data_IF_473995436939
#
_entry.id   IF_473995436939
#
_cell.length_a   1.000
_cell.length_b   1.000
_cell.length_c   1.000
_cell.angle_alpha   90.00
_cell.angle_beta   90.00
_cell.angle_gamma   90.00
#
_symmetry.space_group_name_H-M   'P 1'
#
loop_
_entity.id
_entity.type
_entity.pdbx_description
1 polymer ?
#
# COMPACT_ATOMS: atom_id res chain seq x y z
N UNK A 1 17.84 -31.79 -8.47
CA UNK A 1 16.94 -31.90 -7.85
C UNK A 1 16.24 -30.42 -7.22
N UNK A 2 15.11 -30.26 -8.28
CA UNK A 2 13.82 -30.98 -8.41
C UNK A 2 12.99 -29.86 -9.17
N UNK A 3 12.24 -31.08 -10.30
CA UNK A 3 11.49 -29.82 -11.13
C UNK A 3 10.13 -29.12 -10.24
N UNK A 4 10.45 -27.58 -10.27
CA UNK A 4 9.07 -27.15 -10.00
C UNK A 4 7.86 -28.06 -10.47
N UNK A 5 6.78 -28.25 -9.80
CA UNK A 5 5.68 -28.37 -10.29
C UNK A 5 4.73 -27.80 -9.53
N UNK A 6 3.60 -27.55 -10.89
CA UNK A 6 2.96 -26.49 -11.46
C UNK A 6 1.54 -26.99 -9.87
N UNK A 7 1.09 -25.80 -8.95
CA UNK A 7 0.23 -26.56 -7.72
C UNK A 7 -1.02 -26.85 -8.65
N UNK A 8 -1.35 -28.14 -8.15
CA UNK A 8 -3.02 -28.54 -8.24
C UNK A 8 -3.87 -27.02 -8.48
N UNK A 9 -4.79 -27.02 -9.35
CA UNK A 9 -5.77 -25.98 -9.66
C UNK A 9 -6.56 -25.55 -8.04
N UNK A 10 -6.79 -26.46 -7.52
CA UNK A 10 -8.02 -26.07 -6.16
C UNK A 10 -6.49 -25.69 -5.18
N UNK A 11 -5.50 -26.41 -5.02
CA UNK A 11 -4.75 -25.71 -3.96
C UNK A 11 -4.17 -24.06 -4.63
N UNK A 12 -3.83 -24.11 -5.99
CA UNK A 12 -3.56 -22.57 -6.22
C UNK A 12 -4.96 -21.73 -5.53
N UNK A 13 -5.77 -21.96 -5.76
CA UNK A 13 -7.51 -21.02 -5.67
C UNK A 13 -7.44 -21.31 -4.32
N UNK A 14 -6.99 -21.82 -3.87
CA UNK A 14 -7.09 -21.76 -1.91
C UNK A 14 -5.82 -20.47 -1.64
N UNK A 15 -4.35 -20.98 -1.95
CA UNK A 15 -3.15 -20.28 -1.43
C UNK A 15 -3.70 -18.03 -2.19
N UNK A 16 -4.26 -18.83 -3.63
CA UNK A 16 -4.84 -17.25 -3.91
C UNK A 16 -6.54 -16.38 -3.24
N UNK A 17 -6.72 -17.39 -2.74
CA UNK A 17 -8.01 -16.45 -1.93
C UNK A 17 -7.63 -16.43 -0.61
N UNK A 18 -7.01 -17.34 0.17
CA UNK A 18 -6.10 -16.72 1.64
C UNK A 18 -5.20 -15.14 1.32
N UNK A 19 -4.71 -14.97 -0.18
CA UNK A 19 -3.50 -14.28 -0.01
C UNK A 19 -4.43 -12.66 -0.10
N UNK A 20 -6.24 -12.59 -0.40
CA UNK A 20 -6.88 -11.73 -0.72
C UNK A 20 -6.78 -10.26 0.26
N UNK A 21 -7.04 -10.60 1.76
CA UNK A 21 -7.37 -9.97 2.73
C UNK A 21 -5.88 -8.89 2.66
N UNK A 22 -4.66 -9.45 2.11
CA UNK A 22 -3.18 -9.18 2.25
C UNK A 22 -2.84 -8.15 0.85
N UNK A 23 -3.68 -8.52 0.09
CA UNK A 23 -3.80 -7.86 -1.34
C UNK A 23 -5.08 -6.13 -1.08
N UNK A 24 -6.03 -6.60 -0.67
CA UNK A 24 -6.71 -5.28 -0.27
C UNK A 24 -6.22 -4.29 1.03
N UNK A 25 -5.63 -4.31 1.55
CA UNK A 25 -5.28 -3.78 2.16
C UNK A 25 -3.58 -2.94 2.11
N UNK A 26 -2.99 -3.95 0.92
CA UNK A 26 -1.48 -3.12 0.45
C UNK A 26 -2.15 -2.23 -0.69
N UNK A 27 -3.44 -2.42 -1.58
CA UNK A 27 -3.79 -1.88 -2.32
C UNK A 27 -4.49 -0.73 -1.96
N UNK A 28 -5.17 -0.51 -0.67
CA UNK A 28 -5.83 0.48 0.06
C UNK A 28 -3.95 1.53 0.45
N UNK A 29 -3.39 0.48 1.03
CA UNK A 29 -2.25 1.30 1.82
C UNK A 29 -1.07 2.24 0.35
N UNK A 30 -1.67 1.90 -1.26
CA UNK A 30 -1.47 2.22 -2.47
C UNK A 30 -2.07 3.07 -3.07
N UNK A 31 -2.89 2.94 -3.20
CA UNK A 31 -4.10 3.72 -3.36
C UNK A 31 -4.62 4.95 -3.21
N UNK A 32 -4.52 4.83 -1.44
CA UNK A 32 -5.38 5.28 -1.08
C UNK A 32 -6.47 5.87 -1.06
N UNK A 33 -7.40 4.86 -1.78
CA UNK A 33 -8.73 4.64 -1.82
C UNK A 33 -9.48 3.20 -2.10
N UNK A 34 -10.24 2.96 -1.02
CA UNK A 34 -11.12 1.58 -1.44
C UNK A 34 -11.56 1.12 -2.06
N UNK A 35 -12.52 1.58 -2.72
CA UNK A 35 -13.14 1.21 -4.21
C UNK A 35 -12.04 1.18 -5.04
N UNK A 36 -10.94 1.75 -5.41
CA UNK A 36 -9.86 1.53 -6.49
C UNK A 36 -9.07 0.49 -6.14
N UNK A 37 -8.81 0.05 -4.60
CA UNK A 37 -7.78 -0.72 -4.10
C UNK A 37 -8.94 -2.46 -4.24
N UNK A 38 -10.05 -2.65 -4.40
CA UNK A 38 -11.27 -3.22 -4.56
C UNK A 38 -11.46 -3.65 -6.07
N UNK A 39 -11.03 -2.53 -6.78
CA UNK A 39 -11.24 -3.20 -8.31
C UNK A 39 -9.86 -3.64 -8.74
N UNK A 40 -8.35 -3.02 -8.34
CA UNK A 40 -7.40 -3.11 -8.27
C UNK A 40 -7.02 -4.44 -8.31
N UNK A 41 -7.89 -5.37 -6.49
CA UNK A 41 -7.73 -6.02 -6.29
C UNK A 41 -8.00 -7.51 -7.23
N UNK A 42 -9.70 -6.78 -7.55
CA UNK A 42 -10.26 -7.90 -8.64
C UNK A 42 -9.07 -8.34 -9.77
N UNK A 43 -8.84 -7.25 -10.34
CA UNK A 43 -7.88 -7.25 -11.49
C UNK A 43 -6.83 -7.78 -12.11
N UNK A 44 -6.17 -8.36 -9.95
CA UNK A 44 -5.04 -8.86 -9.80
C UNK A 44 -5.60 -10.23 -10.08
N UNK A 45 -6.38 -10.70 -9.39
CA UNK A 45 -6.76 -12.00 -8.86
C UNK A 45 -6.93 -12.45 -10.74
N UNK A 46 -7.75 -12.07 -11.44
CA UNK A 46 -8.34 -12.21 -12.87
C UNK A 46 -6.68 -12.79 -13.81
N UNK A 47 -5.71 -11.64 -13.25
CA UNK A 47 -4.16 -11.83 -13.97
C UNK A 47 -3.48 -12.80 -13.37
N UNK A 48 -3.75 -13.10 -12.20
CA UNK A 48 -2.73 -14.35 -11.02
C UNK A 48 -3.64 -15.62 -11.30
N UNK A 49 -5.29 -15.83 -11.80
CA UNK A 49 -5.57 -16.88 -12.43
C UNK A 49 -5.33 -17.26 -13.73
N UNK A 50 -5.29 -16.33 -14.76
CA UNK A 50 -4.41 -16.31 -16.35
C UNK A 50 -2.97 -16.68 -15.95
N UNK A 51 -2.05 -16.31 -14.84
CA UNK A 51 -0.68 -16.67 -15.31
C UNK A 51 -0.43 -17.66 -14.50
N UNK A 52 -1.58 -18.79 -13.93
CA UNK A 52 -1.19 -19.71 -12.70
C UNK A 52 -0.08 -20.53 -13.26
N UNK A 53 0.06 -20.81 -14.14
CA UNK A 53 1.01 -21.40 -14.76
C UNK A 53 2.18 -21.84 -14.54
N UNK A 54 2.80 -20.08 -14.38
CA UNK A 54 4.00 -19.41 -14.04
C UNK A 54 4.22 -19.29 -12.69
N UNK A 55 3.38 -19.75 -11.96
CA UNK A 55 3.68 -19.84 -10.46
C UNK A 55 4.57 -21.17 -10.34
N UNK A 56 5.42 -20.58 -9.24
CA UNK A 56 6.53 -21.76 -8.78
C UNK A 56 5.86 -22.12 -7.86
N UNK A 57 5.25 -23.77 -7.48
CA UNK A 57 4.99 -23.99 -5.57
C UNK A 57 6.13 -24.24 -4.67
N UNK A 58 5.90 -23.68 -3.50
CA UNK A 58 6.96 -23.56 -2.43
C UNK A 58 7.65 -21.97 -2.53
N UNK A 59 6.90 -21.28 -3.34
CA UNK A 59 7.01 -19.80 -3.27
C UNK A 59 6.20 -19.20 -2.98
N UNK A 60 6.06 -17.74 -2.20
CA UNK A 60 5.43 -17.07 -1.58
C UNK A 60 4.05 -16.47 -2.46
N UNK A 61 2.52 -17.17 -2.67
CA UNK A 61 1.36 -16.54 -2.99
C UNK A 61 1.70 -15.11 -3.03
N UNK A 62 1.66 -15.16 -1.52
CA UNK A 62 1.82 -13.54 -1.71
C UNK A 62 2.43 -12.49 -2.35
N UNK A 63 4.08 -13.18 -2.30
CA UNK A 63 4.90 -11.80 -3.08
C UNK A 63 4.59 -12.16 -4.42
N UNK A 64 4.11 -13.42 -5.02
CA UNK A 64 3.66 -13.35 -6.22
C UNK A 64 3.09 -12.50 -7.07
N UNK A 65 1.64 -12.31 -6.11
CA UNK A 65 0.72 -11.87 -6.30
C UNK A 65 0.74 -10.06 -5.88
N UNK A 66 1.39 -10.02 -5.26
CA UNK A 66 2.16 -8.52 -4.75
C UNK A 66 2.51 -8.01 -6.03
N UNK A 67 3.54 -8.56 -6.96
CA UNK A 67 4.22 -8.18 -8.01
C UNK A 67 3.33 -7.50 -8.98
N UNK A 68 2.41 -8.89 -9.40
CA UNK A 68 0.98 -8.42 -9.98
C UNK A 68 0.31 -7.25 -9.80
N UNK A 69 -0.22 -7.23 -8.76
CA UNK A 69 -0.99 -5.95 -8.15
C UNK A 69 -0.28 -4.92 -8.25
N UNK A 70 1.14 -4.18 -8.05
CA UNK A 70 1.95 -4.16 -8.43
C UNK A 70 2.09 -3.13 -9.76
N UNK A 71 2.25 -4.30 -10.57
CA UNK A 71 2.44 -4.17 -12.10
C UNK A 71 1.09 -3.63 -12.69
N UNK A 72 0.11 -3.98 -11.75
CA UNK A 72 -1.45 -3.47 -12.25
C UNK A 72 -1.41 -2.32 -11.91
N UNK A 73 -1.22 -1.69 -11.29
CA UNK A 73 -1.29 -0.51 -10.20
C UNK A 73 -0.75 0.39 -11.15
N UNK A 74 0.86 0.80 -10.87
CA UNK A 74 1.49 1.10 -12.14
C UNK A 74 1.11 1.83 -13.23
N UNK A 75 0.55 0.49 -14.24
CA UNK A 75 0.22 0.55 -15.70
C UNK A 75 -1.14 1.21 -15.56
N UNK A 76 -1.69 0.96 -14.87
CA UNK A 76 -2.94 1.74 -14.91
C UNK A 76 -2.73 3.76 -14.27
N UNK A 77 -1.65 3.74 -13.61
CA UNK A 77 -1.31 5.15 -13.37
C UNK A 77 -1.04 5.47 -14.82
N UNK A 78 -0.24 5.04 -15.39
CA UNK A 78 0.84 5.36 -16.10
C UNK A 78 -0.19 5.89 -17.81
N UNK A 79 -1.42 4.73 -17.60
CA UNK A 79 -2.34 4.91 -19.06
C UNK A 79 -3.51 6.14 -18.35
N UNK A 80 -3.88 6.22 -17.38
CA UNK A 80 -4.25 7.30 -16.62
C UNK A 80 -3.65 8.73 -17.14
N UNK A 81 -2.61 8.54 -16.83
CA UNK A 81 -1.81 10.19 -17.07
C UNK A 81 -1.56 10.13 -18.36
N UNK A 82 -1.60 9.16 -19.55
CA UNK A 82 -1.55 9.42 -20.60
C UNK A 82 -2.59 10.39 -21.53
N UNK A 83 -3.88 9.07 -21.25
CA UNK A 83 -5.40 9.45 -21.05
C UNK A 83 -5.45 11.33 -21.14
N UNK A 84 -5.24 11.61 -19.83
CA UNK A 84 -5.65 12.96 -19.07
C UNK A 84 -4.64 14.06 -19.95
N UNK A 85 -2.98 13.73 -20.40
CA UNK A 85 -2.89 14.45 -21.19
C UNK A 85 -3.40 14.76 -22.93
N UNK A 86 -4.32 13.93 -23.81
CA UNK A 86 -5.15 13.95 -24.75
C UNK A 86 -6.24 14.47 -24.20
N UNK A 87 -7.15 15.10 -22.69
CA UNK A 87 -8.80 15.81 -22.74
C UNK A 87 -8.03 16.25 -21.48
N UNK A 88 -7.64 17.45 -22.37
CA UNK A 88 -7.13 18.78 -21.65
C UNK A 88 -8.21 19.78 -21.21
N UNK A 89 -9.59 18.85 -21.36
CA UNK A 89 -10.70 19.63 -20.29
C UNK A 89 -11.66 18.80 -19.17
N UNK A 90 -10.77 17.75 -18.45
CA UNK A 90 -11.24 16.60 -17.62
C UNK A 90 -10.37 17.30 -16.18
N UNK A 91 -9.85 17.87 -16.19
CA UNK A 91 -8.70 18.12 -14.95
C UNK A 91 -9.18 18.87 -13.72
N UNK A 92 -10.71 18.50 -13.29
CA UNK A 92 -10.66 18.46 -11.86
C UNK A 92 -11.69 17.61 -11.25
N UNK A 93 -11.64 16.14 -11.37
CA UNK A 93 -11.78 15.12 -10.53
C UNK A 93 -11.20 13.77 -9.99
N UNK A 94 -10.41 14.38 -9.49
CA UNK A 94 -9.33 13.53 -8.66
C UNK A 94 -8.62 13.77 -6.96
N UNK A 95 -9.43 14.86 -6.12
CA UNK A 95 -9.31 15.46 -5.37
C UNK A 95 -10.56 15.11 -4.48
N UNK A 96 -10.85 14.41 -4.38
CA UNK A 96 -12.72 13.74 -3.15
C UNK A 96 -12.15 12.74 -2.97
N UNK A 97 -11.36 11.91 -2.01
CA UNK A 97 -11.80 10.90 -1.32
C UNK A 97 -12.66 11.23 -0.49
N UNK A 98 -14.14 10.10 -0.12
CA UNK A 98 -14.83 10.28 0.62
C UNK A 98 -14.44 10.15 2.20
N UNK A 99 -14.77 10.95 3.10
CA UNK A 99 -14.26 11.06 4.33
C UNK A 99 -14.67 9.40 5.21
N UNK A 100 -13.21 9.10 5.59
CA UNK A 100 -13.60 7.57 6.13
C UNK A 100 -14.74 7.45 7.33
N UNK A 101 -15.27 6.84 7.55
CA UNK A 101 -16.18 6.03 8.53
C UNK A 101 -14.92 5.88 9.22
N UNK A 102 -15.05 6.73 10.87
CA UNK A 102 -14.67 6.91 11.72
C UNK A 102 -13.84 5.62 12.01
N UNK A 103 -12.36 6.07 11.36
CA UNK A 103 -10.67 5.58 11.52
C UNK A 103 -10.70 5.96 12.86
N UNK A 104 -9.58 5.35 13.50
CA UNK A 104 -8.73 5.97 14.68
C UNK A 104 -7.93 7.11 13.82
N UNK A 105 -8.27 8.47 14.32
CA UNK A 105 -7.41 9.56 14.07
C UNK A 105 -5.96 9.18 13.51
N UNK A 106 -4.89 8.48 14.31
CA UNK A 106 -3.63 8.35 13.86
C UNK A 106 -3.91 7.13 12.40
N UNK A 107 -4.66 6.42 11.93
CA UNK A 107 -4.21 5.69 10.70
C UNK A 107 -4.90 6.33 9.91
N UNK A 108 -5.82 7.39 10.25
CA UNK A 108 -6.31 8.71 8.94
C UNK A 108 -4.64 9.39 8.24
N UNK A 109 -4.38 9.81 9.74
CA UNK A 109 -3.42 10.38 9.39
C UNK A 109 -1.69 9.65 8.77
N UNK A 110 -1.37 8.80 9.52
CA UNK A 110 -0.30 7.87 8.59
C UNK A 110 -1.11 7.57 7.33
N UNK A 111 -2.14 7.39 6.50
CA UNK A 111 -2.88 7.18 5.27
C UNK A 111 -2.76 8.48 4.70
N UNK A 112 -3.05 9.87 4.96
CA UNK A 112 -2.66 10.82 4.41
C UNK A 112 -1.19 10.60 4.18
N UNK A 113 -0.31 10.96 5.89
CA UNK A 113 1.07 11.09 5.42
C UNK A 113 1.52 9.89 3.99
N UNK A 114 1.28 8.89 4.09
CA UNK A 114 1.32 7.75 2.73
C UNK A 114 1.64 8.51 1.46
N UNK A 115 0.21 9.08 1.50
CA UNK A 115 -0.20 9.58 0.00
C UNK A 115 0.59 10.87 -0.14
N UNK A 116 1.10 11.74 0.31
CA UNK A 116 2.46 12.65 0.21
C UNK A 116 3.70 12.04 -0.14
N UNK A 117 4.14 11.04 -0.07
CA UNK A 117 4.91 10.38 -0.60
C UNK A 117 5.37 10.07 -2.03
N UNK A 118 6.34 10.42 -2.45
CA UNK A 118 6.43 9.64 -3.95
C UNK A 118 6.31 8.10 -4.34
N UNK A 119 5.30 7.84 -5.55
CA UNK A 119 5.13 6.64 -5.45
C UNK A 119 6.23 5.41 -5.41
N UNK A 120 7.37 5.93 -5.69
CA UNK A 120 8.16 4.70 -5.42
C UNK A 120 8.46 4.68 -3.84
N UNK A 121 8.50 5.59 -2.84
CA UNK A 121 8.74 5.66 -1.38
C UNK A 121 7.55 4.91 -0.61
N UNK A 122 6.26 5.29 -1.09
CA UNK A 122 5.02 4.40 -0.88
C UNK A 122 5.10 3.10 -0.86
N UNK A 123 5.51 3.07 -1.99
CA UNK A 123 5.60 1.57 -2.61
C UNK A 123 6.98 1.01 -1.62
N UNK A 124 7.72 1.64 -1.16
CA UNK A 124 8.88 0.98 -0.43
C UNK A 124 8.67 0.53 1.17
N UNK A 125 8.17 1.88 1.83
CA UNK A 125 7.70 2.15 3.14
C UNK A 125 7.04 1.36 3.71
N UNK A 126 5.49 0.38 2.85
CA UNK A 126 4.47 -0.53 2.54
C UNK A 126 4.91 -1.80 2.95
N UNK A 127 5.83 -1.87 1.60
CA UNK A 127 6.07 -3.34 1.66
C UNK A 127 7.49 -4.01 3.15
N UNK A 128 8.43 -2.96 3.37
CA UNK A 128 8.68 -3.28 4.69
C UNK A 128 8.24 -3.07 6.10
N UNK A 129 7.55 -2.08 6.15
CA UNK A 129 6.74 -1.85 7.24
C UNK A 129 5.61 -2.17 7.39
N UNK A 130 4.85 -2.49 6.76
CA UNK A 130 3.20 -3.18 6.71
C UNK A 130 3.51 -4.36 6.24
N UNK A 131 3.74 -4.62 5.35
CA UNK A 131 4.17 -5.98 4.92
C UNK A 131 5.00 -6.81 5.65
N UNK A 132 5.72 -6.54 6.00
CA UNK A 132 6.98 -7.16 6.62
C UNK A 132 7.84 -7.98 5.77
N UNK A 133 8.80 -7.63 4.83
CA UNK A 133 8.88 -8.19 3.83
C UNK A 133 10.41 -7.93 4.20
N UNK A 134 12.05 -8.63 4.11
CA UNK A 134 12.90 -8.03 3.52
C UNK A 134 13.14 -7.07 2.78
N UNK A 135 14.43 -6.48 3.02
CA UNK A 135 14.86 -5.48 1.96
C UNK A 135 15.38 -6.26 0.65
N UNK A 136 15.23 -7.45 0.33
CA UNK A 136 15.69 -8.58 -0.56
C UNK A 136 14.12 -8.97 -0.95
N UNK A 137 13.49 -9.13 -0.37
CA UNK A 137 11.77 -9.32 -0.91
C UNK A 137 11.16 -8.54 -1.56
N UNK A 138 11.19 -7.43 -0.61
CA UNK A 138 10.65 -6.25 -1.19
C UNK A 138 11.30 -5.44 -2.31
N UNK A 139 12.84 -5.93 -2.46
CA UNK A 139 13.44 -5.07 -3.99
C UNK A 139 13.06 -6.13 -5.17
N UNK A 140 13.13 -7.68 -4.94
CA UNK A 140 12.32 -8.26 -6.01
C UNK A 140 10.57 -7.85 -6.40
N UNK A 141 10.02 -7.77 -5.67
CA UNK A 141 8.74 -7.28 -5.62
C UNK A 141 8.28 -6.27 -6.40
N UNK A 142 9.51 -4.89 -5.77
CA UNK A 142 9.16 -3.54 -6.55
C UNK A 142 10.26 -3.64 -7.90
N UNK A 143 10.51 -5.09 -8.39
CA UNK A 143 11.76 -4.98 -9.23
C UNK A 143 12.76 -3.95 -9.47
N UNK A 144 13.62 -3.71 -8.57
CA UNK A 144 14.57 -2.99 -8.81
C UNK A 144 15.71 -3.66 -7.37
N UNK A 145 16.95 -2.87 -7.77
CA UNK A 145 18.18 -3.07 -6.64
C UNK A 145 18.02 -3.10 -5.28
N UNK A 146 18.22 -3.69 -4.85
CA UNK A 146 18.49 -3.52 -2.97
C UNK A 146 18.94 -2.61 -2.30
N UNK A 147 19.68 -2.28 -2.78
CA UNK A 147 20.51 -0.89 -2.24
C UNK A 147 19.78 0.42 -2.73
N UNK A 148 18.75 0.37 -3.84
CA UNK A 148 17.50 1.21 -4.28
C UNK A 148 17.00 1.26 -3.31
N UNK A 149 16.23 -0.11 -2.71
CA UNK A 149 14.80 -0.68 -1.77
C UNK A 149 15.36 0.37 -0.42
N UNK A 150 16.60 0.06 -0.01
CA UNK A 150 17.07 0.84 1.43
C UNK A 150 17.29 1.92 1.13
N UNK A 151 17.44 2.97 0.25
CA UNK A 151 17.95 3.87 -0.31
C UNK A 151 16.45 4.41 -0.12
N UNK A 152 14.83 4.03 -0.91
CA UNK A 152 13.52 4.21 -0.63
C UNK A 152 12.89 4.47 0.53
N UNK A 153 13.21 3.28 1.13
CA UNK A 153 12.78 3.31 2.10
C UNK A 153 13.37 4.27 3.68
N UNK A 154 14.88 4.43 3.46
CA UNK A 154 15.57 5.52 4.29
C UNK A 154 14.92 6.72 3.99
N UNK A 155 14.40 7.34 2.54
CA UNK A 155 14.20 8.47 2.50
C UNK A 155 12.70 8.31 2.92
N UNK A 156 11.47 7.51 2.57
CA UNK A 156 10.43 7.40 2.80
C UNK A 156 9.89 7.49 4.01
N UNK A 157 10.68 6.73 5.13
CA UNK A 157 11.08 6.52 6.65
C UNK A 157 11.01 8.70 7.02
N UNK A 158 12.29 9.09 6.59
CA UNK A 158 12.79 10.70 6.82
C UNK A 158 11.39 11.65 6.42
N UNK A 159 10.81 11.18 4.96
CA UNK A 159 10.07 12.01 4.82
C UNK A 159 8.60 12.45 5.11
N UNK A 160 8.05 11.02 5.79
CA UNK A 160 6.99 10.83 6.82
C UNK A 160 6.89 11.09 8.18
N UNK A 161 8.38 11.20 8.72
CA UNK A 161 8.43 11.94 10.24
C UNK A 161 8.44 13.10 10.27
N UNK A 162 8.79 13.60 9.10
CA UNK A 162 8.80 15.07 8.82
C UNK A 162 6.88 15.84 8.62
N UNK A 163 6.72 15.01 7.94
CA UNK A 163 5.03 15.05 7.31
C UNK A 163 4.42 14.94 8.42
N UNK A 164 4.46 13.55 9.11
CA UNK A 164 3.43 13.41 10.96
C UNK A 164 4.06 14.86 11.61
N UNK A 165 5.48 14.87 12.03
CA UNK A 165 5.91 15.92 12.81
C UNK A 165 5.08 17.37 12.49
N UNK A 166 4.68 17.77 11.73
CA UNK A 166 4.75 19.28 11.22
C UNK A 166 2.86 19.29 10.87
N UNK A 167 2.29 18.06 10.87
CA UNK A 167 0.79 17.74 10.84
C UNK A 167 0.39 18.93 9.21
N UNK A 168 1.82 18.84 8.25
CA UNK A 168 0.76 19.19 6.88
C UNK A 168 0.27 18.09 6.06
N UNK A 169 -0.74 17.93 6.25
CA UNK A 169 -1.83 16.76 5.18
C UNK A 169 -2.34 18.26 4.35
N UNK A 170 -2.09 17.64 3.40
CA UNK A 170 -3.16 18.36 2.52
C UNK A 170 -4.67 18.17 2.47
N UNK A 171 -5.12 18.91 4.13
CA UNK A 171 -6.60 18.87 4.13
C UNK A 171 -7.27 19.57 3.17
N UNK A 172 -8.37 19.10 2.67
CA UNK A 172 -9.41 19.46 1.91
C UNK A 172 -10.78 20.53 2.62
N UNK A 173 -10.15 20.50 3.67
CA UNK A 173 -10.88 21.21 5.01
C UNK A 173 -9.63 22.27 5.85
N UNK A 174 -9.26 23.26 5.51
CA UNK A 174 -8.23 23.71 6.02
C UNK A 174 -9.34 24.88 7.43
N UNK A 175 -9.30 23.77 8.73
CA UNK A 175 -10.18 24.49 9.51
C UNK A 175 -10.21 23.75 10.78
N UNK A 176 -9.26 23.67 11.59
CA UNK A 176 -9.46 23.72 13.29
C UNK A 176 -8.58 22.73 13.90
N UNK A 177 -7.13 23.21 14.38
CA UNK A 177 -6.94 23.62 16.22
C UNK A 177 -6.16 21.87 16.25
N UNK A 178 -5.05 22.00 16.53
CA UNK A 178 -3.77 21.76 17.57
C UNK A 178 -4.29 21.53 19.12
N UNK A 179 -4.01 19.79 19.65
CA UNK A 179 -4.13 19.45 20.60
C UNK A 179 -3.28 18.03 20.64
N UNK A 180 -2.11 18.14 20.75
CA UNK A 180 -0.98 17.15 20.36
C UNK A 180 -0.15 16.71 21.87
N UNK A 181 0.44 17.69 22.73
CA UNK A 181 0.87 17.31 23.75
C UNK A 181 0.27 17.03 24.96
N UNK A 182 -0.89 17.78 25.64
CA UNK A 182 -1.94 17.23 26.88
C UNK A 182 -2.53 15.68 26.53
N UNK A 183 -3.18 15.43 25.13
CA UNK A 183 -3.41 14.59 25.40
C UNK A 183 -2.91 12.92 25.16
N UNK A 184 -1.54 13.43 24.88
CA UNK A 184 -0.71 12.07 24.66
C UNK A 184 -0.60 11.53 26.71
N UNK A 185 0.13 13.16 27.31
CA UNK A 185 0.33 12.12 28.36
C UNK A 185 -0.94 11.62 29.03
N UNK A 186 -2.13 12.01 29.06
CA UNK A 186 -3.54 11.10 29.30
C UNK A 186 -3.60 9.87 28.88
N UNK A 187 -2.95 9.50 27.67
CA UNK A 187 -2.84 8.10 27.04
C UNK A 187 -2.61 7.08 27.95
N UNK A 188 -0.98 7.49 28.22
CA UNK A 188 0.28 7.15 28.29
C UNK A 188 0.02 6.60 30.15
N UNK A 189 -0.64 7.71 30.50
CA UNK A 189 -0.52 7.25 31.99
C UNK A 189 -2.38 6.53 32.21
N UNK A 190 -2.92 6.40 31.44
CA UNK A 190 -3.98 5.19 31.45
C UNK A 190 -4.10 4.10 31.36
N UNK A 191 -2.52 3.54 30.59
CA UNK A 191 -1.89 2.34 30.20
C UNK A 191 -1.52 1.73 30.90
N UNK A 192 -0.56 2.38 32.18
CA UNK A 192 0.08 2.16 33.25
C UNK A 192 -1.12 1.39 34.41
N UNK A 193 -2.02 1.71 33.96
CA UNK A 193 -3.36 1.54 35.26
C UNK A 193 -4.17 0.23 34.72
N UNK A 194 -3.81 -0.86 33.55
CA UNK A 194 -4.88 -1.62 33.08
C UNK A 194 -3.93 -2.71 33.06
N UNK A 195 -2.56 -2.87 33.45
CA UNK A 195 -2.12 -4.61 33.64
C UNK A 195 -1.45 -5.16 35.05
N UNK A 196 -2.31 -6.23 35.17
CA UNK A 196 -2.02 -6.88 36.40
C UNK A 196 -0.63 -6.90 36.84
#
# INVERSE_FOLDING_TARGET
>A
MSKTKALPPAEFKQQLTEAIPHLRAFGRSLSGDRDVADDLVQDTLLKAWAARDRFIAGTSMRAWTFVILRNTFFSSMRRKKFTANYDELVAERILSAPAPQQEPLHLADLQRGLMELSDDQREAIILVGAGGYSYEEAAEIANCAIGTMKSRVSRARKALEEILEEGRFTTASDGHVNLTATALENIIGAVEKIAP
#
